data_IF_766582523187
#
_entry.id   IF_766582523187
#
_cell.length_a   1.000
_cell.length_b   1.000
_cell.length_c   1.000
_cell.angle_alpha   90.00
_cell.angle_beta   90.00
_cell.angle_gamma   90.00
#
_symmetry.space_group_name_H-M   'P 1'
#
loop_
_entity.id
_entity.type
_entity.pdbx_description
1 polymer ?
#
# COMPACT_ATOMS: atom_id res chain seq x y z
N UNK A 1 -10.10 -14.35 25.95
CA UNK A 1 -8.68 -14.07 26.08
C UNK A 1 -8.44 -13.36 24.68
N UNK A 2 -8.34 -11.88 24.63
CA UNK A 2 -8.56 -11.48 23.10
C UNK A 2 -7.16 -11.27 22.46
N UNK A 3 -6.88 -12.45 21.51
CA UNK A 3 -5.29 -12.30 20.61
C UNK A 3 -5.16 -10.87 19.94
N UNK A 4 -4.99 -10.31 20.28
CA UNK A 4 -4.36 -9.10 19.77
C UNK A 4 -2.90 -9.67 18.84
N UNK A 5 -3.58 -10.30 17.68
CA UNK A 5 -2.65 -10.48 16.43
C UNK A 5 -2.61 -9.41 15.82
N UNK A 6 -1.88 -8.58 16.71
CA UNK A 6 -0.91 -7.53 16.18
C UNK A 6 -0.75 -8.07 14.45
N UNK A 7 -1.15 -7.20 13.74
CA UNK A 7 -0.24 -7.89 12.38
C UNK A 7 1.05 -7.25 12.14
N UNK A 8 1.66 -8.71 12.49
CA UNK A 8 3.28 -8.41 12.30
C UNK A 8 4.02 -7.71 11.10
N UNK A 9 3.63 -7.02 10.90
CA UNK A 9 4.29 -5.56 10.01
C UNK A 9 5.25 -5.36 10.10
N UNK A 10 6.42 -6.13 9.39
CA UNK A 10 7.68 -6.28 9.26
C UNK A 10 8.17 -4.43 8.84
N UNK A 11 9.36 -4.11 9.47
CA UNK A 11 9.70 -2.87 8.88
C UNK A 11 9.57 -2.74 7.41
N UNK A 12 9.38 -3.40 6.36
CA UNK A 12 9.87 -3.44 5.16
C UNK A 12 8.13 -3.59 4.63
N UNK A 13 7.25 -3.62 5.28
CA UNK A 13 5.78 -3.59 4.91
C UNK A 13 5.53 -2.31 5.20
N UNK A 14 6.19 -1.74 6.36
CA UNK A 14 5.79 -0.13 6.63
C UNK A 14 6.14 0.82 5.34
N UNK A 15 7.09 0.09 4.97
CA UNK A 15 8.12 1.11 4.07
C UNK A 15 6.88 0.96 2.38
N UNK A 16 6.76 -0.48 2.41
CA UNK A 16 5.83 -0.59 1.17
C UNK A 16 4.40 0.15 1.05
N UNK A 17 4.25 0.24 2.40
CA UNK A 17 2.35 0.95 2.84
C UNK A 17 2.99 2.28 2.40
N UNK A 18 4.09 2.64 2.95
CA UNK A 18 4.48 4.42 3.47
C UNK A 18 4.06 4.75 1.69
N UNK A 19 5.09 3.72 0.72
CA UNK A 19 5.61 4.09 -0.52
C UNK A 19 4.11 4.15 -1.04
N UNK A 20 3.02 3.36 -0.62
CA UNK A 20 1.36 2.98 -1.30
C UNK A 20 0.66 4.35 -1.11
N UNK A 21 0.70 4.73 -0.16
CA UNK A 21 0.29 6.17 0.35
C UNK A 21 0.69 7.47 -0.37
N UNK A 22 1.73 7.78 -0.62
CA UNK A 22 2.29 8.50 -1.50
C UNK A 22 2.12 8.46 -3.08
N UNK A 23 2.22 7.27 -3.14
CA UNK A 23 1.31 6.85 -4.85
C UNK A 23 -0.21 6.83 -4.85
N UNK A 24 -1.20 6.84 -3.98
CA UNK A 24 -2.15 7.18 -3.80
C UNK A 24 -2.67 8.74 -3.91
N UNK A 25 -1.53 9.29 -2.92
CA UNK A 25 -1.60 10.98 -2.79
C UNK A 25 -1.18 11.81 -4.72
N UNK A 26 -0.76 11.34 -5.12
CA UNK A 26 -0.22 11.68 -6.36
C UNK A 26 -1.12 11.13 -7.56
N UNK A 27 -1.74 9.97 -7.29
CA UNK A 27 -2.93 9.32 -8.18
C UNK A 27 -4.53 9.83 -8.01
N UNK A 28 -4.67 11.05 -7.21
CA UNK A 28 -5.55 11.45 -6.81
C UNK A 28 -5.33 12.66 -6.92
N UNK A 29 -4.53 13.32 -6.56
CA UNK A 29 -3.52 14.92 -7.28
C UNK A 29 -3.87 15.11 -8.79
N UNK A 30 -3.20 13.94 -9.45
CA UNK A 30 -3.37 14.15 -11.12
C UNK A 30 -4.53 13.70 -10.89
N UNK A 31 -5.72 13.13 -10.61
CA UNK A 31 -7.30 12.98 -10.92
C UNK A 31 -7.63 14.54 -11.05
N UNK A 32 -7.16 15.04 -9.92
CA UNK A 32 -7.86 16.19 -9.57
C UNK A 32 -7.19 17.34 -10.77
N UNK A 33 -6.17 17.04 -11.58
CA UNK A 33 -6.18 18.12 -12.56
C UNK A 33 -7.44 17.48 -14.23
N UNK A 34 -8.11 16.52 -14.11
CA UNK A 34 -8.60 15.54 -15.04
C UNK A 34 -8.00 14.98 -15.88
N UNK A 35 -7.13 14.24 -15.47
CA UNK A 35 -6.52 13.08 -16.08
C UNK A 35 -7.35 11.59 -15.81
N UNK A 36 -7.92 11.14 -16.67
CA UNK A 36 -8.61 10.44 -16.64
C UNK A 36 -7.76 8.74 -16.67
N UNK A 37 -6.84 8.86 -17.20
CA UNK A 37 -6.33 7.42 -18.00
C UNK A 37 -5.10 7.04 -16.99
N UNK A 38 -4.46 8.04 -16.52
CA UNK A 38 -3.38 8.06 -16.08
C UNK A 38 -3.56 7.45 -14.69
N UNK A 39 -4.59 8.40 -14.02
CA UNK A 39 -4.86 8.32 -12.70
C UNK A 39 -5.21 7.00 -11.89
N UNK A 40 -6.17 6.34 -12.83
CA UNK A 40 -6.80 5.11 -12.36
C UNK A 40 -5.68 4.06 -12.53
N UNK A 41 -4.73 4.00 -13.40
CA UNK A 41 -3.68 3.01 -13.55
C UNK A 41 -2.64 3.46 -12.22
N UNK A 42 -2.23 4.36 -12.04
CA UNK A 42 -1.32 4.98 -10.49
C UNK A 42 -2.18 3.74 -8.96
N UNK A 43 -3.52 4.21 -9.35
CA UNK A 43 -4.34 3.95 -8.10
C UNK A 43 -4.77 2.40 -7.75
N UNK A 44 -5.18 1.89 -9.52
CA UNK A 44 -5.11 0.40 -8.99
C UNK A 44 -4.00 0.03 -8.96
N UNK A 45 -2.74 -0.26 -9.73
CA UNK A 45 -1.30 -0.34 -8.68
C UNK A 45 -0.99 -0.55 -7.68
N UNK A 46 -1.31 0.62 -6.84
CA UNK A 46 -1.64 1.00 -5.52
C UNK A 46 -2.31 0.49 -4.56
N UNK A 47 -3.57 0.27 -5.02
CA UNK A 47 -4.83 -0.62 -4.44
C UNK A 47 -4.80 -1.96 -4.34
N UNK A 48 -4.55 -2.55 -5.74
CA UNK A 48 -4.49 -3.34 -6.53
C UNK A 48 -3.01 -4.56 -6.10
N UNK A 49 -1.80 -3.84 -5.87
CA UNK A 49 -1.01 -4.87 -5.29
C UNK A 49 -0.18 -3.68 -4.49
N UNK A 50 0.25 -2.95 -4.37
CA UNK A 50 1.32 -2.33 -3.41
C UNK A 50 0.53 -2.48 -1.85
N UNK A 51 -0.95 -1.69 -1.81
CA UNK A 51 -1.48 -2.29 -0.62
C UNK A 51 -1.33 -3.53 0.48
N UNK A 52 -2.12 -4.63 -0.77
CA UNK A 52 -1.96 -5.97 -0.74
C UNK A 52 -0.90 -6.49 -0.52
N UNK A 53 0.21 -6.31 -1.22
CA UNK A 53 1.49 -6.25 -0.85
C UNK A 53 2.08 -5.66 0.71
N UNK A 54 2.09 -4.47 0.87
CA UNK A 54 2.53 -4.36 2.39
C UNK A 54 1.72 -4.56 3.20
N UNK A 55 0.52 -5.53 3.25
CA UNK A 55 -0.25 -5.96 4.03
C UNK A 55 0.23 -7.95 4.12
N UNK A 56 0.35 -8.51 3.06
CA UNK A 56 0.53 -10.07 2.79
C UNK A 56 2.16 -10.40 2.90
N UNK A 57 2.78 -9.19 3.05
CA UNK A 57 4.11 -9.45 2.68
C UNK A 57 4.60 -9.93 4.62
N UNK A 58 4.06 -11.06 4.88
CA UNK A 58 4.62 -11.31 6.36
C UNK A 58 6.17 -11.51 6.36
N UNK A 59 7.50 -10.74 6.62
CA UNK A 59 8.32 -10.94 6.78
C UNK A 59 8.27 -12.14 7.66
N UNK A 60 8.60 -13.57 6.86
CA UNK A 60 9.16 -14.65 8.16
C UNK A 60 9.62 -14.26 9.07
N UNK A 61 8.75 -14.98 10.56
CA UNK A 61 9.50 -14.79 11.61
C UNK A 61 11.16 -14.92 11.31
N UNK A 62 11.88 -14.59 11.70
CA UNK A 62 13.31 -14.00 11.49
C UNK A 62 13.36 -15.42 12.60
N UNK A 63 13.68 -16.66 12.87
CA UNK A 63 14.60 -17.78 13.42
C UNK A 63 15.48 -17.21 13.94
#
# INVERSE_FOLDING_TARGET
MENKDKLHLGPINFIILGLAIILLIIGYFIMAGNEIVISPIILTIAYGVLIPLGLLYKSKPKE
#
